data_IF_523994547542
#
_entry.id   IF_523994547542
#
_cell.length_a   1.000
_cell.length_b   1.000
_cell.length_c   1.000
_cell.angle_alpha   90.00
_cell.angle_beta   90.00
_cell.angle_gamma   90.00
#
_symmetry.space_group_name_H-M   'P 1'
#
loop_
_entity.id
_entity.type
_entity.pdbx_description
1 polymer ?
#
# COMPACT_ATOMS: atom_id res chain seq x y z
N UNK A 1 17.75 -24.50 -17.68
CA UNK A 1 16.67 -23.21 -18.70
C UNK A 1 15.15 -23.82 -18.13
N UNK A 2 14.52 -24.79 -18.41
CA UNK A 2 13.32 -25.03 -17.85
C UNK A 2 12.78 -24.64 -16.72
N UNK A 3 13.79 -25.13 -15.22
CA UNK A 3 13.87 -24.30 -14.26
C UNK A 3 13.59 -23.14 -13.75
N UNK A 4 14.25 -21.96 -14.87
CA UNK A 4 14.44 -20.76 -13.97
C UNK A 4 12.94 -20.39 -15.00
N UNK A 5 12.20 -20.85 -15.95
CA UNK A 5 11.26 -20.13 -16.39
C UNK A 5 10.01 -20.26 -15.49
N UNK A 6 9.94 -21.32 -14.93
CA UNK A 6 9.11 -22.16 -14.28
C UNK A 6 9.25 -20.69 -12.81
N UNK A 7 10.39 -20.69 -12.17
CA UNK A 7 10.31 -19.88 -11.54
C UNK A 7 10.49 -18.51 -11.25
N UNK A 8 10.64 -17.78 -12.84
CA UNK A 8 10.13 -16.65 -13.30
C UNK A 8 8.94 -16.55 -13.38
N UNK A 9 7.93 -17.41 -13.63
CA UNK A 9 6.33 -17.45 -13.80
C UNK A 9 5.93 -17.37 -12.73
N UNK A 10 6.18 -18.03 -11.59
CA UNK A 10 5.86 -17.86 -10.06
C UNK A 10 5.94 -16.58 -9.35
N UNK A 11 7.23 -15.79 -9.51
CA UNK A 11 7.75 -14.91 -9.11
C UNK A 11 6.75 -13.44 -9.78
N UNK A 12 6.85 -13.59 -11.03
CA UNK A 12 6.02 -12.74 -11.76
C UNK A 12 4.31 -12.44 -11.88
N UNK A 13 3.71 -13.73 -11.62
CA UNK A 13 2.01 -14.17 -11.26
C UNK A 13 2.12 -13.97 -9.87
N UNK A 14 3.04 -14.14 -9.05
CA UNK A 14 2.19 -14.65 -7.12
C UNK A 14 3.21 -13.68 -6.34
N UNK A 15 4.44 -13.12 -6.91
CA UNK A 15 4.99 -12.17 -5.74
C UNK A 15 5.29 -10.51 -6.15
N UNK A 16 5.52 -10.30 -7.78
CA UNK A 16 6.22 -9.08 -8.13
C UNK A 16 4.57 -8.32 -8.09
N UNK A 17 4.86 -6.94 -7.44
CA UNK A 17 4.04 -5.97 -8.18
C UNK A 17 4.11 -4.96 -9.01
N UNK A 18 3.07 -4.76 -9.60
CA UNK A 18 2.99 -4.44 -11.00
C UNK A 18 2.19 -3.14 -10.87
N UNK A 19 2.95 -1.59 -11.41
CA UNK A 19 2.57 -0.56 -11.22
C UNK A 19 1.12 0.08 -12.44
N UNK A 20 1.11 -1.11 -13.18
CA UNK A 20 -0.16 -0.67 -14.53
C UNK A 20 -1.42 -1.25 -13.74
N UNK A 21 -1.12 -2.48 -12.84
CA UNK A 21 -2.53 -2.75 -12.67
C UNK A 21 -2.43 -2.27 -10.45
N UNK A 22 -2.00 -1.13 -10.49
CA UNK A 22 -2.33 -0.98 -9.04
C UNK A 22 -1.64 -1.65 -8.19
N UNK A 23 -0.10 -1.79 -8.20
CA UNK A 23 0.83 -2.71 -7.31
C UNK A 23 -0.31 -3.41 -6.65
N UNK A 24 -0.56 -4.36 -7.61
CA UNK A 24 -0.99 -5.76 -7.09
C UNK A 24 -0.51 -6.73 -7.94
N UNK A 25 -0.26 -8.20 -7.31
CA UNK A 25 0.23 -9.65 -8.07
C UNK A 25 -0.89 -9.65 -9.43
N UNK A 26 -0.73 -9.78 -10.25
CA UNK A 26 -1.44 -10.81 -11.61
C UNK A 26 -1.81 -11.51 -11.36
N UNK A 27 -2.09 -12.73 -10.57
CA UNK A 27 -3.12 -13.78 -9.67
C UNK A 27 -4.00 -13.37 -8.45
N UNK A 28 -3.72 -12.13 -8.04
CA UNK A 28 -4.51 -11.28 -6.96
C UNK A 28 -5.75 -10.55 -8.05
N UNK A 29 -5.23 -9.77 -9.49
CA UNK A 29 -5.95 -9.44 -10.17
C UNK A 29 -6.91 -10.10 -10.60
N UNK A 30 -6.52 -11.25 -11.13
CA UNK A 30 -7.27 -12.76 -11.94
C UNK A 30 -8.52 -12.93 -10.75
N UNK A 31 -8.10 -13.02 -9.52
CA UNK A 31 -8.89 -13.35 -8.52
C UNK A 31 -9.61 -12.38 -8.08
N UNK A 32 -10.01 -11.24 -8.38
CA UNK A 32 -10.72 -9.89 -8.28
C UNK A 32 -10.20 -9.26 -7.09
N UNK A 33 -9.26 -9.84 -6.07
CA UNK A 33 -9.05 -9.35 -4.63
C UNK A 33 -8.45 -7.87 -4.86
N UNK A 34 -7.88 -7.48 -6.13
CA UNK A 34 -7.70 -6.00 -5.44
C UNK A 34 -9.05 -4.65 -5.51
N UNK A 35 -9.96 -5.02 -5.22
CA UNK A 35 -10.97 -4.11 -4.48
C UNK A 35 -10.26 -3.75 -2.94
N UNK A 36 -10.18 -5.11 -2.12
CA UNK A 36 -10.11 -5.29 -1.02
C UNK A 36 -8.64 -4.82 -0.52
N UNK A 37 -7.70 -4.76 -1.65
CA UNK A 37 -6.46 -4.35 -0.80
C UNK A 37 -6.13 -2.96 -1.30
N UNK A 38 -6.96 -2.53 -2.03
CA UNK A 38 -7.39 -0.94 -2.82
C UNK A 38 -7.59 -0.26 -0.72
N UNK A 39 -9.04 -0.74 -0.98
CA UNK A 39 -9.29 -0.69 0.57
C UNK A 39 -9.21 -0.16 1.62
N UNK A 40 -8.36 -1.76 2.10
CA UNK A 40 -7.31 -1.64 2.96
C UNK A 40 -6.27 -0.69 3.10
N UNK A 41 -5.76 -0.16 2.02
CA UNK A 41 -4.79 0.60 1.23
C UNK A 41 -5.62 1.75 1.90
N UNK A 42 -6.59 2.63 1.38
CA UNK A 42 -7.09 3.73 1.95
C UNK A 42 -7.13 4.07 2.75
N UNK A 43 -8.08 3.24 4.02
CA UNK A 43 -8.03 2.63 4.89
C UNK A 43 -6.66 3.37 5.62
N UNK A 44 -5.81 2.66 5.56
CA UNK A 44 -4.29 3.07 6.24
C UNK A 44 -4.06 4.37 6.08
N UNK A 45 -4.26 4.77 4.48
CA UNK A 45 -3.63 5.99 4.58
C UNK A 45 -4.47 6.75 5.15
N UNK A 46 -5.90 7.01 5.29
CA UNK A 46 -6.49 7.96 5.96
C UNK A 46 -6.14 8.22 7.32
N UNK A 47 -6.00 7.05 8.20
CA UNK A 47 -5.73 7.13 9.85
C UNK A 47 -4.37 7.98 9.54
N UNK A 48 -3.54 7.32 8.84
CA UNK A 48 -1.83 8.10 8.74
C UNK A 48 -1.77 9.78 8.47
N UNK A 49 -3.13 9.81 7.88
CA UNK A 49 -2.86 11.50 7.52
C UNK A 49 -3.72 12.11 8.86
N UNK A 50 -5.01 11.86 9.26
CA UNK A 50 -5.67 12.31 11.00
C UNK A 50 -4.04 12.21 11.90
N UNK A 51 -3.63 11.10 12.00
CA UNK A 51 -2.49 10.87 12.82
C UNK A 51 -1.20 12.24 12.34
N UNK A 52 -1.10 12.50 11.33
CA UNK A 52 -0.12 13.59 11.04
C UNK A 52 -0.82 15.05 11.11
N UNK A 53 -2.10 15.04 11.30
CA UNK A 53 -3.00 16.74 10.97
C UNK A 53 -2.88 16.46 12.78
N UNK A 54 -3.05 15.66 13.66
CA UNK A 54 -3.55 15.68 15.27
C UNK A 54 -1.83 15.74 15.43
N UNK A 55 -0.83 15.30 15.19
CA UNK A 55 0.55 15.92 15.89
C UNK A 55 1.00 17.14 14.78
N UNK A 56 0.66 17.63 13.91
CA UNK A 56 0.58 19.10 13.71
C UNK A 56 -0.37 19.96 14.46
N UNK A 57 -1.49 19.87 14.85
CA UNK A 57 -1.90 20.17 15.91
C UNK A 57 -1.30 20.61 17.61
N UNK A 58 -0.92 19.74 17.86
CA UNK A 58 -0.36 19.34 19.07
C UNK A 58 1.08 20.39 18.80
N UNK A 59 1.69 19.96 17.70
CA UNK A 59 2.95 20.62 18.00
C UNK A 59 2.78 22.33 17.42
N UNK A 60 1.71 22.58 16.98
CA UNK A 60 0.97 24.11 17.11
C UNK A 60 0.82 24.50 18.26
N UNK A 61 0.34 23.87 19.41
CA UNK A 61 -0.22 24.13 20.57
C UNK A 61 0.34 24.17 21.39
N UNK A 62 1.75 23.48 21.75
CA UNK A 62 3.02 23.70 22.26
C UNK A 62 3.90 24.64 22.29
N UNK A 63 3.63 25.12 20.57
CA UNK A 63 4.58 26.18 20.15
C UNK A 63 3.85 27.43 21.07
N UNK A 64 2.66 27.81 20.68
CA UNK A 64 2.01 28.95 21.34
C UNK A 64 2.00 28.62 22.68
N UNK A 65 2.48 27.90 23.08
CA UNK A 65 2.34 28.03 24.47
C UNK A 65 3.73 28.29 25.70
N UNK A 66 4.45 27.77 24.64
CA UNK A 66 5.86 28.27 24.66
C UNK A 66 6.50 29.42 24.50
N UNK A 67 5.43 30.52 23.91
CA UNK A 67 5.32 31.81 23.64
C UNK A 67 5.63 32.58 24.86
#
# INVERSE_FOLDING_TARGET
MKQSIGDYIQHYNHERLHSAIGYVTPAQKLQGQERDIFKRREEKLAQAREDRKNRRQQARATAEAAA
#
